data_IF_829290710410
#
_entry.id   IF_829290710410
#
_cell.length_a   1.000
_cell.length_b   1.000
_cell.length_c   1.000
_cell.angle_alpha   90.00
_cell.angle_beta   90.00
_cell.angle_gamma   90.00
#
_symmetry.space_group_name_H-M   'P 1'
#
loop_
_entity.id
_entity.type
_entity.pdbx_description
1 polymer ?
#
# COMPACT_ATOMS: atom_id res chain seq x y z
N UNK A 1 -11.75 -1.08 37.36
CA UNK A 1 -11.87 -0.26 35.92
C UNK A 1 -10.91 -0.32 34.82
N UNK A 2 -11.97 -0.23 33.84
CA UNK A 2 -11.48 -0.77 32.16
C UNK A 2 -10.73 0.62 31.71
N UNK A 3 -9.18 0.75 31.47
CA UNK A 3 -8.48 2.02 30.99
C UNK A 3 -9.32 2.55 29.77
N UNK A 4 -9.19 3.72 29.79
CA UNK A 4 -9.66 4.32 28.74
C UNK A 4 -8.63 4.65 27.72
N UNK A 5 -8.49 3.77 26.16
CA UNK A 5 -7.86 4.10 25.30
C UNK A 5 -7.36 5.25 25.04
N UNK A 6 -8.18 6.37 25.33
CA UNK A 6 -7.50 7.40 24.86
C UNK A 6 -6.42 8.18 26.29
N UNK A 7 -6.19 7.31 26.88
CA UNK A 7 -5.38 7.87 27.78
C UNK A 7 -4.01 7.41 27.72
N UNK A 8 -3.71 6.44 26.44
CA UNK A 8 -2.60 6.07 26.22
C UNK A 8 -2.08 6.58 24.27
N UNK A 9 -2.88 7.65 24.32
CA UNK A 9 -2.51 8.37 23.20
C UNK A 9 -1.14 9.46 23.77
N UNK A 10 -0.43 9.52 22.81
CA UNK A 10 0.97 10.08 23.29
C UNK A 10 1.03 11.57 22.69
N UNK A 11 1.82 12.37 23.71
CA UNK A 11 1.87 13.85 22.74
C UNK A 11 2.35 13.88 22.00
N UNK A 12 2.02 15.09 21.29
CA UNK A 12 3.35 15.64 19.95
C UNK A 12 4.67 15.15 20.35
N UNK A 13 4.99 15.45 21.10
CA UNK A 13 6.20 15.46 21.83
C UNK A 13 7.25 14.25 21.77
N UNK A 14 6.20 13.40 22.50
CA UNK A 14 6.63 12.11 22.34
C UNK A 14 6.42 11.26 21.44
N UNK A 15 5.13 11.30 20.57
CA UNK A 15 5.30 10.99 19.23
C UNK A 15 6.00 11.02 18.05
N UNK A 16 6.65 12.47 18.30
CA UNK A 16 7.50 13.03 17.49
C UNK A 16 9.16 12.04 17.65
N UNK A 17 9.60 12.34 19.02
CA UNK A 17 10.73 11.36 19.47
C UNK A 17 10.76 9.75 18.88
N UNK A 18 9.40 9.57 18.80
CA UNK A 18 9.26 8.07 18.60
C UNK A 18 9.76 7.93 16.91
N UNK A 19 9.08 8.83 16.43
CA UNK A 19 8.94 9.03 14.84
C UNK A 19 10.29 9.11 14.62
N UNK A 20 11.07 9.98 14.84
CA UNK A 20 12.68 10.50 14.66
C UNK A 20 13.36 9.77 14.73
N UNK A 21 13.61 8.86 16.28
CA UNK A 21 14.78 7.54 16.59
C UNK A 21 14.41 6.19 16.31
N UNK A 22 13.08 6.03 15.97
CA UNK A 22 12.74 4.32 15.76
C UNK A 22 12.15 4.57 14.33
N UNK A 23 11.09 5.19 14.03
CA UNK A 23 10.63 4.86 12.58
C UNK A 23 11.34 5.35 11.43
N UNK A 24 11.65 6.88 11.50
CA UNK A 24 12.74 6.94 10.29
C UNK A 24 13.87 6.53 9.79
N UNK A 25 14.05 5.39 10.67
CA UNK A 25 15.30 4.79 10.37
C UNK A 25 15.38 3.16 9.85
N UNK A 26 14.03 2.94 10.37
CA UNK A 26 13.22 1.74 10.09
C UNK A 26 12.65 1.44 8.85
N UNK A 27 12.28 2.88 8.44
CA UNK A 27 10.56 2.48 7.36
C UNK A 27 11.40 3.35 6.19
N UNK A 28 12.31 3.98 6.25
CA UNK A 28 12.92 4.76 5.54
C UNK A 28 14.29 4.21 4.97
N UNK A 29 14.61 4.63 3.83
CA UNK A 29 15.96 4.39 3.31
C UNK A 29 17.07 5.07 3.71
N UNK A 30 17.78 4.83 3.99
CA UNK A 30 19.07 6.21 4.19
C UNK A 30 19.38 7.48 3.50
N UNK A 31 19.04 7.99 4.33
CA UNK A 31 19.18 9.51 3.07
C UNK A 31 20.66 9.32 2.31
N UNK A 32 20.98 9.71 1.37
CA UNK A 32 21.83 10.20 0.43
C UNK A 32 22.94 11.12 1.41
N UNK A 33 24.14 11.27 2.16
CA UNK A 33 24.88 12.50 2.87
C UNK A 33 25.08 13.23 1.67
N UNK A 34 24.59 14.45 1.74
CA UNK A 34 24.92 15.45 0.91
C UNK A 34 26.70 15.63 0.61
N UNK A 35 26.68 15.62 -0.76
CA UNK A 35 27.94 15.17 -1.10
C UNK A 35 29.07 16.42 -1.07
N UNK A 36 30.03 15.98 0.17
CA UNK A 36 30.84 17.25 0.57
C UNK A 36 32.21 17.88 -0.62
N UNK A 37 31.16 18.75 -1.51
CA UNK A 37 31.77 19.11 -2.42
C UNK A 37 33.35 19.40 -2.12
N UNK A 38 34.17 19.73 -3.00
CA UNK A 38 35.31 19.88 -2.83
C UNK A 38 35.84 20.68 -1.82
N UNK A 39 36.67 20.26 -0.68
CA UNK A 39 36.69 21.49 -0.09
C UNK A 39 38.08 22.28 -0.66
N UNK A 40 37.62 23.63 -0.72
CA UNK A 40 38.91 24.03 -1.29
C UNK A 40 40.09 24.70 -0.11
N UNK A 41 41.05 23.81 -0.05
CA UNK A 41 42.24 24.65 0.60
C UNK A 41 42.92 25.30 -0.34
N UNK A 42 42.50 26.83 0.08
CA UNK A 42 43.23 27.91 -0.57
C UNK A 42 45.00 27.28 0.04
N UNK A 43 45.58 27.43 -0.82
CA UNK A 43 47.71 27.31 -0.70
C UNK A 43 48.07 28.33 -2.39
N UNK A 44 48.21 29.69 -1.84
CA UNK A 44 48.81 30.03 -2.56
C UNK A 44 49.99 29.92 -3.40
N UNK A 45 49.66 29.32 -5.01
CA UNK A 45 51.21 29.49 -5.75
C UNK A 45 50.97 30.37 -7.16
N UNK A 46 52.14 30.48 -7.60
CA UNK A 46 52.25 31.67 -8.74
C UNK A 46 51.80 30.79 -10.03
N UNK A 47 51.87 31.41 -11.39
CA UNK A 47 52.07 30.78 -12.46
C UNK A 47 52.09 29.57 -13.52
N UNK A 48 51.62 29.59 -14.37
CA UNK A 48 51.71 29.62 -16.00
C UNK A 48 51.04 29.02 -16.48
N UNK A 49 50.17 29.50 -17.69
CA UNK A 49 49.61 29.14 -19.00
C UNK A 49 49.46 27.52 -19.58
N UNK A 50 48.81 27.53 -19.85
CA UNK A 50 47.67 26.11 -21.11
C UNK A 50 46.75 26.10 -21.08
N UNK A 51 45.96 26.88 -22.26
CA UNK A 51 44.39 26.85 -22.73
C UNK A 51 44.33 25.33 -22.97
N UNK A 52 42.65 24.64 -22.53
CA UNK A 52 41.88 23.48 -23.12
C UNK A 52 40.28 24.36 -22.62
N UNK A 53 39.55 24.56 -23.90
CA UNK A 53 38.28 24.80 -23.97
C UNK A 53 37.42 24.24 -22.94
N UNK A 54 36.07 24.84 -21.93
CA UNK A 54 34.64 24.67 -21.97
C UNK A 54 33.77 22.87 -22.46
N UNK A 55 33.44 22.53 -21.29
CA UNK A 55 32.53 22.12 -20.83
C UNK A 55 32.45 20.96 -20.09
N UNK A 56 32.26 20.96 -18.84
CA UNK A 56 31.35 20.68 -17.47
C UNK A 56 29.68 20.66 -18.17
N UNK A 57 29.11 19.61 -19.14
CA UNK A 57 27.82 19.31 -19.30
C UNK A 57 27.94 18.69 -17.91
N UNK A 58 26.88 19.56 -16.66
CA UNK A 58 26.38 19.05 -15.41
C UNK A 58 25.11 17.94 -16.45
N UNK A 59 25.37 16.87 -16.57
CA UNK A 59 24.47 15.86 -17.31
C UNK A 59 23.33 15.95 -16.66
N UNK A 60 22.34 16.84 -17.17
CA UNK A 60 21.00 16.92 -16.15
C UNK A 60 20.49 15.52 -16.20
N UNK A 61 20.54 14.70 -14.70
CA UNK A 61 19.26 13.29 -14.98
C UNK A 61 18.27 13.59 -15.53
N UNK A 62 17.40 13.09 -16.22
CA UNK A 62 16.16 13.29 -16.80
C UNK A 62 15.73 12.70 -15.17
N UNK A 63 14.56 14.36 -14.94
CA UNK A 63 13.56 14.06 -13.90
C UNK A 63 12.83 13.25 -13.82
N UNK A 64 13.04 12.21 -12.91
CA UNK A 64 12.14 11.21 -12.84
C UNK A 64 10.94 11.24 -11.54
N UNK A 65 9.97 11.58 -11.98
CA UNK A 65 8.67 11.51 -11.50
C UNK A 65 7.85 10.48 -10.53
N UNK A 66 8.42 11.17 -9.04
CA UNK A 66 8.56 10.00 -8.12
C UNK A 66 6.84 9.26 -8.00
N UNK A 67 6.72 7.96 -7.39
CA UNK A 67 5.84 7.08 -7.82
C UNK A 67 5.18 6.91 -6.53
N UNK A 68 3.69 7.00 -5.92
CA UNK A 68 3.48 6.08 -5.34
C UNK A 68 2.03 5.49 -5.46
N UNK A 69 2.34 4.05 -5.08
CA UNK A 69 1.43 2.82 -5.45
C UNK A 69 1.20 1.99 -3.93
N UNK A 70 -0.49 2.37 -3.71
CA UNK A 70 -0.86 1.95 -2.58
C UNK A 70 -1.76 0.88 -3.26
N UNK A 71 -1.33 -0.38 -2.26
CA UNK A 71 -2.27 -1.85 -2.25
C UNK A 71 -3.22 -1.78 -1.48
N UNK A 72 -4.48 -1.88 -1.90
CA UNK A 72 -5.99 -1.24 -0.59
C UNK A 72 -6.47 -3.02 -1.24
N UNK A 73 -6.71 -3.36 0.33
CA UNK A 73 -7.64 -4.55 0.41
C UNK A 73 -7.99 -5.42 1.47
N UNK A 74 -9.10 -5.45 1.93
CA UNK A 74 -9.11 -5.72 3.39
C UNK A 74 -8.38 -7.22 4.04
N UNK A 75 -8.49 -7.20 5.06
CA UNK A 75 -7.82 -8.58 5.89
C UNK A 75 -7.88 -9.63 5.24
N UNK A 76 -7.25 -10.38 5.34
CA UNK A 76 -7.48 -11.74 4.53
C UNK A 76 -7.22 -11.46 2.83
N UNK A 77 -7.34 -10.38 2.55
CA UNK A 77 -7.31 -10.78 0.89
C UNK A 77 -6.49 -10.82 -0.22
N UNK A 78 -5.41 -10.99 1.05
CA UNK A 78 -4.12 -11.75 -0.02
C UNK A 78 -3.08 -10.68 -0.10
N UNK A 79 -3.21 -9.40 0.13
CA UNK A 79 -2.03 -8.50 -0.36
C UNK A 79 -0.38 -8.43 -0.29
N UNK A 80 -0.48 -9.85 0.86
CA UNK A 80 1.21 -10.63 1.45
C UNK A 80 1.51 -11.04 0.19
N UNK A 81 1.06 -11.12 -0.92
CA UNK A 81 1.47 -11.61 -2.19
C UNK A 81 2.03 -10.84 -3.77
N UNK A 82 1.04 -9.91 -3.36
CA UNK A 82 0.51 -8.43 -4.39
C UNK A 82 1.75 -7.56 -4.02
N UNK A 83 1.70 -7.10 -2.40
CA UNK A 83 2.56 -5.78 -2.80
C UNK A 83 4.29 -6.73 -2.61
N UNK A 84 4.61 -7.84 -2.19
CA UNK A 84 6.12 -8.23 -2.91
C UNK A 84 6.55 -7.98 -4.45
N UNK A 85 5.18 -8.34 -4.93
CA UNK A 85 6.01 -8.63 -6.58
C UNK A 85 5.60 -7.29 -7.27
N UNK A 86 4.68 -6.32 -6.43
CA UNK A 86 4.74 -5.04 -6.79
C UNK A 86 6.45 -4.25 -6.30
N UNK A 87 6.46 -4.21 -5.41
CA UNK A 87 7.65 -4.03 -4.87
C UNK A 87 8.92 -4.38 -5.70
N UNK A 88 9.21 -5.54 -6.48
CA UNK A 88 10.45 -6.11 -7.33
C UNK A 88 10.06 -5.44 -8.38
N UNK A 89 8.77 -5.41 -8.56
CA UNK A 89 8.47 -4.88 -10.32
C UNK A 89 9.41 -3.23 -10.06
N UNK A 90 8.63 -2.32 -9.06
CA UNK A 90 9.29 -1.50 -9.01
C UNK A 90 10.99 -1.35 -8.66
N UNK A 91 11.34 -2.22 -8.15
CA UNK A 91 12.57 -1.81 -7.92
C UNK A 91 13.51 -2.50 -9.29
N UNK A 92 12.86 -3.38 -9.99
CA UNK A 92 13.58 -3.53 -11.53
C UNK A 92 13.45 -2.03 -12.50
N UNK A 93 12.06 -2.02 -12.39
CA UNK A 93 12.02 -0.56 -13.71
C UNK A 93 12.89 0.45 -13.11
N UNK A 94 12.86 0.65 -11.91
CA UNK A 94 13.63 2.02 -11.62
C UNK A 94 14.91 1.73 -11.45
N UNK A 95 15.23 0.78 -11.30
CA UNK A 95 16.94 -0.01 -10.64
C UNK A 95 17.69 0.78 -11.72
N UNK A 96 18.50 1.57 -12.10
CA UNK A 96 19.45 1.94 -13.09
C UNK A 96 20.41 1.01 -12.95
N UNK A 97 21.45 1.02 -14.28
CA UNK A 97 23.01 0.01 -14.29
C UNK A 97 24.05 0.94 -13.84
N UNK A 98 24.01 2.71 -14.06
CA UNK A 98 25.07 3.26 -13.49
C UNK A 98 24.83 3.73 -11.87
N UNK A 99 23.19 3.88 -11.09
CA UNK A 99 23.60 4.30 -9.75
C UNK A 99 22.39 3.77 -9.18
N UNK A 100 21.96 2.52 -8.49
CA UNK A 100 20.61 1.99 -8.08
C UNK A 100 20.52 3.54 -7.38
N UNK A 101 18.95 3.69 -7.84
CA UNK A 101 17.96 4.19 -6.74
C UNK A 101 17.40 3.17 -5.57
N UNK A 102 17.36 4.32 -4.61
CA UNK A 102 17.13 3.64 -3.33
C UNK A 102 15.45 2.71 -3.67
N UNK A 103 15.61 1.91 -2.91
CA UNK A 103 14.26 0.69 -2.55
C UNK A 103 13.08 1.87 -2.19
N UNK A 104 11.96 1.27 -2.73
CA UNK A 104 11.00 2.20 -2.26
C UNK A 104 10.46 2.32 -0.86
N UNK A 105 10.04 3.02 -0.60
CA UNK A 105 9.75 3.08 1.05
C UNK A 105 8.21 2.16 1.01
N UNK A 106 8.30 1.17 2.11
CA UNK A 106 7.42 0.28 1.91
C UNK A 106 6.83 0.31 3.41
N UNK A 107 5.27 1.26 3.23
CA UNK A 107 4.59 1.08 4.89
C UNK A 107 3.62 0.35 4.60
N UNK A 108 3.43 -0.63 5.91
CA UNK A 108 2.40 -1.60 6.16
C UNK A 108 1.55 -0.73 7.21
N UNK A 109 0.58 -0.42 6.83
CA UNK A 109 -0.39 0.88 7.68
C UNK A 109 -0.68 0.13 9.32
N UNK A 110 -0.77 -1.32 9.19
CA UNK A 110 -1.45 -1.71 10.15
C UNK A 110 0.32 -1.45 11.53
N UNK A 111 1.39 -2.16 10.95
CA UNK A 111 2.68 -2.22 12.12
C UNK A 111 3.22 -1.28 12.93
N UNK A 112 2.72 -0.04 12.42
CA UNK A 112 3.08 1.07 13.14
C UNK A 112 2.29 1.05 14.84
N UNK A 113 1.76 0.48 14.79
CA UNK A 113 1.35 -0.04 16.54
C UNK A 113 2.31 -0.41 17.03
N UNK A 114 2.86 -1.13 16.48
CA UNK A 114 4.25 -1.87 17.16
C UNK A 114 5.43 -0.75 17.88
N UNK A 115 5.36 0.09 17.46
CA UNK A 115 5.90 1.23 17.86
C UNK A 115 5.51 2.14 19.14
N UNK A 116 4.46 1.67 19.52
CA UNK A 116 3.51 2.53 20.55
C UNK A 116 3.98 1.81 21.57
N UNK A 117 4.80 2.66 23.22
CA UNK A 117 5.14 1.86 24.31
C UNK A 117 4.34 0.84 24.96
N UNK A 118 2.92 1.39 24.78
CA UNK A 118 2.40 0.30 25.28
C UNK A 118 1.68 -0.75 24.91
N UNK A 119 2.47 -0.60 23.58
CA UNK A 119 1.38 -1.86 22.58
C UNK A 119 1.19 -3.29 23.50
N UNK A 120 3.21 -3.92 23.23
CA UNK A 120 3.27 -5.30 23.83
C UNK A 120 2.43 -5.25 25.14
N UNK A 121 2.45 -4.09 26.40
CA UNK A 121 2.12 -4.42 27.63
C UNK A 121 0.13 -4.77 27.74
N UNK A 122 -0.21 -4.23 26.27
CA UNK A 122 -1.82 -3.80 25.99
C UNK A 122 -2.28 -5.11 25.16
N UNK A 123 -1.06 -5.68 24.61
CA UNK A 123 -1.99 -7.26 23.81
C UNK A 123 -1.51 -8.43 24.83
N UNK A 124 -0.26 -8.45 26.07
CA UNK A 124 -0.32 -9.10 27.25
C UNK A 124 -1.64 -9.47 28.17
N UNK A 125 -2.43 -7.98 28.15
CA UNK A 125 -3.14 -7.79 29.47
C UNK A 125 -4.24 -8.62 28.64
N UNK A 126 -4.86 -7.65 27.03
CA UNK A 126 -5.76 -8.37 26.13
C UNK A 126 -5.80 -9.93 25.95
N UNK A 127 -5.49 -10.68 26.56
CA UNK A 127 -5.20 -12.15 25.77
C UNK A 127 -4.55 -11.93 24.77
N UNK A 128 -3.82 -12.04 24.01
CA UNK A 128 -3.43 -11.28 22.63
C UNK A 128 -2.78 -12.39 21.87
N UNK A 129 -2.13 -13.39 22.51
CA UNK A 129 -1.77 -14.83 22.18
C UNK A 129 -2.35 -16.30 22.25
N UNK A 130 -3.17 -16.33 23.23
CA UNK A 130 -4.20 -17.53 23.76
C UNK A 130 -5.32 -17.05 23.74
N UNK A 131 -6.43 -17.32 23.09
CA UNK A 131 -8.13 -17.29 23.69
C UNK A 131 -8.54 -17.70 24.51
N UNK A 132 -7.85 -17.41 25.61
CA UNK A 132 -8.55 -17.69 27.20
C UNK A 132 -7.97 -16.56 28.09
N UNK A 133 -7.15 -14.91 27.53
CA UNK A 133 -7.32 -13.77 28.63
C UNK A 133 -8.44 -13.15 28.54
N UNK A 134 -8.84 -12.64 29.65
CA UNK A 134 -10.24 -12.16 30.35
C UNK A 134 -10.50 -10.49 29.96
N UNK A 135 -9.61 -10.14 28.95
CA UNK A 135 -9.20 -8.48 28.50
C UNK A 135 -9.86 -8.35 27.56
N UNK A 136 -10.43 -7.03 26.88
CA UNK A 136 -11.16 -7.11 25.69
C UNK A 136 -10.17 -6.81 24.66
N UNK A 137 -10.72 -7.68 23.43
CA UNK A 137 -10.07 -7.76 22.75
C UNK A 137 -10.18 -6.49 21.41
N UNK A 138 -8.78 -6.26 21.26
CA UNK A 138 -9.04 -5.26 20.50
C UNK A 138 -8.18 -3.57 20.90
N UNK A 139 -8.51 -3.92 22.72
CA UNK A 139 -8.00 -2.70 23.41
C UNK A 139 -6.76 -2.22 22.86
N UNK A 140 -5.73 -3.12 22.61
CA UNK A 140 -4.10 -2.43 22.31
C UNK A 140 -4.79 -2.12 20.64
N UNK A 141 -5.04 -2.23 19.84
CA UNK A 141 -5.21 -1.49 18.10
C UNK A 141 -6.26 -0.36 18.78
N UNK A 142 -7.31 0.23 19.27
CA UNK A 142 -7.81 0.88 19.82
C UNK A 142 -6.98 2.09 20.57
N UNK A 143 -6.47 1.52 21.41
CA UNK A 143 -5.15 2.54 22.27
C UNK A 143 -4.24 3.22 21.29
N UNK A 144 -3.88 2.64 20.37
CA UNK A 144 -2.26 2.77 19.84
C UNK A 144 -2.47 2.89 18.37
N UNK A 145 -3.93 3.00 17.92
CA UNK A 145 -4.26 3.20 16.66
C UNK A 145 -3.94 4.73 15.95
N UNK A 146 -4.83 5.75 16.85
CA UNK A 146 -4.11 7.36 16.67
C UNK A 146 -3.02 7.46 15.95
N UNK A 147 -1.84 7.45 17.09
CA UNK A 147 -0.62 7.37 17.09
C UNK A 147 -0.09 6.56 15.83
N UNK A 148 -0.31 5.09 15.64
CA UNK A 148 -0.21 4.49 14.34
C UNK A 148 -0.57 5.73 13.43
N UNK A 149 -1.33 6.16 12.60
CA UNK A 149 -1.55 6.86 12.04
C UNK A 149 -1.24 7.95 11.69
N UNK A 150 -0.88 8.91 12.80
CA UNK A 150 0.18 9.53 12.75
C UNK A 150 1.09 9.40 12.63
N UNK A 151 2.11 8.73 12.94
CA UNK A 151 3.06 7.96 12.08
C UNK A 151 3.48 7.54 10.62
N UNK A 152 2.64 6.99 10.42
CA UNK A 152 2.18 6.55 8.98
C UNK A 152 2.15 8.02 8.20
N UNK A 153 1.24 8.96 8.27
CA UNK A 153 1.08 10.23 8.22
C UNK A 153 2.62 10.86 7.74
N UNK A 154 3.38 10.85 9.26
CA UNK A 154 4.65 11.28 9.54
C UNK A 154 5.59 10.60 8.28
N UNK A 155 5.59 9.55 7.82
CA UNK A 155 6.30 8.46 7.23
C UNK A 155 5.96 8.80 6.16
N UNK A 156 5.12 8.95 5.55
CA UNK A 156 4.56 9.47 4.32
C UNK A 156 5.42 10.76 3.64
N UNK A 157 4.94 12.14 4.46
CA UNK A 157 5.36 12.98 4.63
C UNK A 157 7.12 13.20 4.20
N UNK A 158 7.55 12.37 5.14
CA UNK A 158 9.14 11.84 5.42
C UNK A 158 9.82 11.31 3.92
N UNK A 159 8.96 10.95 3.11
CA UNK A 159 9.05 10.18 1.90
C UNK A 159 8.80 11.23 0.63
N UNK A 160 7.65 12.09 0.54
CA UNK A 160 7.89 13.02 0.11
C UNK A 160 8.58 14.38 -0.21
N UNK A 161 9.28 14.29 1.28
CA UNK A 161 10.45 15.30 1.48
C UNK A 161 11.61 14.84 0.71
N UNK A 162 11.98 13.57 0.33
CA UNK A 162 13.21 12.84 -0.03
C UNK A 162 12.62 12.52 -1.03
N UNK A 163 11.47 12.88 -1.75
CA UNK A 163 11.23 12.54 -3.38
C UNK A 163 11.25 10.83 -3.90
N UNK A 164 11.22 10.01 -2.19
CA UNK A 164 11.14 8.57 -2.52
C UNK A 164 10.15 7.77 -3.57
N UNK A 165 10.10 7.13 -3.92
CA UNK A 165 9.12 6.15 -4.58
C UNK A 165 8.41 5.44 -2.66
N UNK A 166 7.23 5.44 -2.94
CA UNK A 166 6.15 4.73 -2.17
C UNK A 166 5.60 3.40 -2.62
N UNK A 167 5.48 2.28 -1.84
CA UNK A 167 4.66 1.45 -1.82
C UNK A 167 3.88 1.19 -0.28
N UNK A 168 2.76 1.27 -0.20
CA UNK A 168 1.59 1.57 0.68
C UNK A 168 0.96 0.53 0.94
N UNK A 169 0.38 -0.42 1.60
CA UNK A 169 -0.11 -1.24 1.88
C UNK A 169 -1.66 -0.78 3.21
N UNK A 170 -2.71 -0.93 2.57
CA UNK A 170 -3.35 -0.68 3.58
C UNK A 170 -4.87 -1.81 3.37
N UNK A 171 -5.15 -2.08 5.27
CA UNK A 171 -6.96 -3.27 4.70
C UNK A 171 -7.77 -2.02 4.62
N UNK A 172 -7.74 -0.96 4.36
CA UNK A 172 -9.11 0.37 4.10
C UNK A 172 -9.54 0.17 5.28
N UNK A 173 -9.38 -0.21 6.82
CA UNK A 173 -10.10 -0.04 7.77
C UNK A 173 -10.68 1.34 7.69
N UNK A 174 -9.85 2.15 7.56
CA UNK A 174 -9.96 3.69 8.08
C UNK A 174 -10.03 4.68 6.47
N UNK A 175 -10.67 4.31 5.53
CA UNK A 175 -10.82 4.81 4.01
C UNK A 175 -9.86 6.18 3.71
N UNK A 176 -10.67 7.41 4.47
CA UNK A 176 -10.21 8.83 5.15
C UNK A 176 -8.76 8.62 4.85
N UNK A 177 -7.50 7.47 5.96
CA UNK A 177 -6.60 7.60 5.64
C UNK A 177 -5.64 7.54 4.40
N UNK A 178 -6.57 6.45 3.78
CA UNK A 178 -6.08 6.21 1.75
C UNK A 178 -6.55 8.07 1.17
N UNK A 179 -7.86 8.02 1.40
CA UNK A 179 -7.90 9.04 0.33
C UNK A 179 -6.88 10.67 0.90
N UNK A 180 -6.93 10.61 2.62
CA UNK A 180 -5.78 11.91 2.73
C UNK A 180 -4.28 11.83 2.27
N UNK A 181 -3.38 10.99 2.11
CA UNK A 181 -2.59 10.41 1.83
C UNK A 181 -2.66 10.33 0.39
N UNK A 182 -3.21 9.87 -0.32
CA UNK A 182 -3.41 10.07 -1.80
C UNK A 182 -3.22 11.36 -2.31
N UNK A 183 -4.23 12.55 -2.09
CA UNK A 183 -4.47 13.92 -2.23
C UNK A 183 -2.66 14.39 -1.87
N UNK A 184 -2.53 14.31 -0.62
CA UNK A 184 -0.97 14.85 -0.38
C UNK A 184 0.10 14.72 -1.37
N UNK A 185 0.27 13.41 -1.44
CA UNK A 185 1.23 12.91 -2.79
C UNK A 185 0.83 13.43 -3.95
N UNK A 186 -0.76 13.65 -4.35
CA UNK A 186 -0.30 14.63 -5.93
C UNK A 186 -0.60 16.09 -5.56
N UNK A 187 -0.69 16.49 -4.47
CA UNK A 187 -0.33 18.31 -4.39
C UNK A 187 0.72 18.77 -3.23
N UNK A 188 1.81 17.96 -2.66
CA UNK A 188 2.43 18.24 -2.20
C UNK A 188 3.90 18.87 -3.43
N UNK A 189 3.73 17.34 -4.14
CA UNK A 189 4.75 17.74 -5.44
C UNK A 189 4.10 18.93 -6.52
N UNK A 190 2.87 19.66 -6.15
CA UNK A 190 2.45 20.53 -7.34
C UNK A 190 2.99 22.10 -6.86
N UNK A 191 3.14 22.27 -5.37
CA UNK A 191 3.51 23.00 -4.49
C UNK A 191 4.96 24.13 -5.48
N UNK A 192 5.61 23.49 -6.25
CA UNK A 192 6.96 23.86 -6.79
C UNK A 192 6.62 24.56 -7.82
N UNK A 193 5.56 24.59 -8.72
CA UNK A 193 5.35 25.35 -9.92
C UNK A 193 4.47 26.66 -9.88
N UNK A 194 5.25 27.66 -9.48
CA UNK A 194 5.02 29.36 -9.71
C UNK A 194 5.72 30.30 -9.25
N UNK A 195 6.85 30.48 -9.42
CA UNK A 195 8.08 31.62 -9.05
C UNK A 195 8.35 31.04 -7.86
N UNK A 196 10.31 31.33 -7.92
CA UNK A 196 10.58 31.51 -6.77
C UNK A 196 12.10 30.65 -7.08
N UNK A 197 12.81 31.39 -7.20
CA UNK A 197 14.40 31.32 -7.14
C UNK A 197 14.65 29.85 -6.06
N UNK A 198 16.01 29.17 -6.71
CA UNK A 198 16.87 28.50 -6.28
C UNK A 198 17.39 29.09 -4.92
N UNK A 199 16.76 28.37 -3.54
CA UNK A 199 17.10 28.65 -2.28
C UNK A 199 17.49 26.80 -2.13
N UNK A 200 19.03 26.86 -2.03
CA UNK A 200 19.73 25.82 -1.59
C UNK A 200 19.32 25.24 -0.61
N UNK A 201 18.88 23.99 -0.64
CA UNK A 201 17.79 22.85 -0.35
C UNK A 201 17.15 22.33 -0.98
N UNK A 202 17.59 21.09 -1.52
CA UNK A 202 17.45 19.69 -3.08
C UNK A 202 16.05 19.46 -2.85
N UNK A 203 14.86 19.58 -2.33
CA UNK A 203 13.97 19.27 -2.69
C UNK A 203 13.44 19.44 -3.97
N UNK A 204 13.50 18.84 -4.94
CA UNK A 204 12.88 18.56 -6.84
C UNK A 204 11.48 18.33 -6.49
N UNK A 205 10.43 19.23 -6.08
CA UNK A 205 9.30 18.51 -5.70
C UNK A 205 8.19 18.79 -7.00
N UNK A 206 8.22 17.31 -7.81
CA UNK A 206 7.35 16.84 -8.76
C UNK A 206 6.19 16.34 -8.37
N UNK A 207 5.48 16.43 -9.10
CA UNK A 207 3.91 15.57 -8.44
C UNK A 207 3.97 14.39 -8.88
N UNK A 208 3.85 14.41 -7.42
CA UNK A 208 3.83 12.33 -7.65
C UNK A 208 2.59 11.86 -8.56
N UNK A 209 3.22 10.54 -9.39
CA UNK A 209 2.12 10.09 -9.64
C UNK A 209 1.51 8.69 -8.69
N UNK A 210 0.48 9.01 -8.89
CA UNK A 210 -0.33 7.74 -7.92
C UNK A 210 -1.20 6.43 -8.81
N UNK A 211 -0.51 5.64 -8.07
CA UNK A 211 -1.16 4.07 -8.69
C UNK A 211 -1.59 3.62 -7.43
N UNK A 212 -2.95 2.75 -8.04
CA UNK A 212 -4.02 2.19 -6.71
C UNK A 212 -3.77 0.95 -7.38
N UNK A 213 -3.52 -0.53 -6.41
CA UNK A 213 -3.68 -1.79 -6.75
C UNK A 213 -4.82 -2.31 -5.76
N UNK A 214 -6.55 -2.34 -6.24
CA UNK A 214 -6.95 -2.96 -5.00
C UNK A 214 -7.06 -4.43 -5.22
N UNK A 215 -7.10 -5.41 -4.10
CA UNK A 215 -6.84 -6.42 -4.14
C UNK A 215 -8.85 -7.14 -3.53
N UNK A 216 -9.30 -7.36 -4.39
CA UNK A 216 -10.94 -7.75 -4.98
C UNK A 216 -11.34 -9.06 -4.09
N UNK A 217 -11.75 -9.66 -2.96
CA UNK A 217 -11.78 -11.63 -3.30
C UNK A 217 -13.14 -11.68 -2.28
N UNK A 218 -13.62 -12.64 -3.09
CA UNK A 218 -15.15 -13.01 -1.83
C UNK A 218 -15.09 -12.79 -0.40
N UNK A 219 -16.07 -12.80 0.28
CA UNK A 219 -16.05 -12.31 1.41
C UNK A 219 -15.56 -13.39 2.07
N UNK A 220 -16.37 -14.91 1.91
CA UNK A 220 -15.86 -16.22 2.65
C UNK A 220 -14.61 -15.98 2.70
N UNK A 221 -14.05 -16.19 1.27
CA UNK A 221 -12.28 -16.54 1.20
C UNK A 221 -11.49 -15.73 1.84
N UNK A 222 -11.79 -14.19 2.37
CA UNK A 222 -10.84 -13.32 2.92
C UNK A 222 -11.23 -13.48 4.50
N UNK A 223 -12.12 -14.36 4.99
CA UNK A 223 -12.81 -14.85 6.33
C UNK A 223 -11.43 -15.90 6.74
N UNK A 224 -12.11 -17.08 6.01
CA UNK A 224 -11.62 -18.52 5.85
C UNK A 224 -9.74 -17.70 5.86
N UNK A 225 -9.10 -17.10 5.13
CA UNK A 225 -7.67 -16.51 4.93
C UNK A 225 -7.59 -16.11 6.49
N UNK A 226 -8.17 -15.98 7.58
CA UNK A 226 -7.89 -14.75 8.60
C UNK A 226 -7.89 -15.86 9.43
N UNK A 227 -8.68 -16.94 9.60
CA UNK A 227 -8.91 -18.23 10.13
C UNK A 227 -7.23 -19.11 9.68
N UNK A 228 -7.01 -19.75 8.85
CA UNK A 228 -6.21 -20.72 8.10
C UNK A 228 -4.77 -19.78 8.90
N UNK A 229 -4.69 -18.23 8.15
CA UNK A 229 -3.11 -17.84 8.56
C UNK A 229 -2.72 -18.12 10.12
N UNK A 230 -3.71 -17.63 10.89
CA UNK A 230 -3.64 -17.75 12.27
C UNK A 230 -3.17 -18.62 13.18
N UNK A 231 -4.36 -19.63 12.80
CA UNK A 231 -4.63 -20.93 13.33
C UNK A 231 -3.61 -21.88 12.87
N UNK A 232 -3.26 -22.02 11.63
CA UNK A 232 -1.90 -22.77 11.03
C UNK A 232 -0.65 -22.38 10.96
N UNK A 233 -0.57 -21.17 11.76
CA UNK A 233 0.48 -20.61 12.28
C UNK A 233 1.38 -19.92 11.18
N UNK A 234 0.66 -20.04 9.86
CA UNK A 234 1.72 -19.62 8.76
C UNK A 234 2.34 -17.90 8.83
N UNK A 235 3.74 -17.93 7.94
CA UNK A 235 4.44 -16.78 8.06
C UNK A 235 3.74 -15.88 8.20
N UNK A 236 2.35 -15.53 7.52
CA UNK A 236 1.37 -14.30 6.94
C UNK A 236 0.40 -13.85 8.22
N UNK A 237 0.67 -14.70 9.25
CA UNK A 237 -0.17 -14.54 10.22
C UNK A 237 0.42 -13.34 11.08
N UNK A 238 1.91 -12.99 11.18
CA UNK A 238 2.40 -11.59 11.88
C UNK A 238 2.32 -10.57 10.17
N UNK A 239 2.65 -9.78 10.49
CA UNK A 239 3.24 -8.42 9.61
C UNK A 239 4.19 -8.07 10.40
N UNK A 240 5.46 -7.66 9.34
CA UNK A 240 6.45 -6.91 10.26
C UNK A 240 6.83 -7.39 11.67
N UNK A 241 7.01 -6.58 12.64
CA UNK A 241 7.42 -6.77 14.27
C UNK A 241 6.29 -7.14 14.86
N UNK A 242 4.91 -7.32 14.07
CA UNK A 242 3.84 -7.84 15.05
C UNK A 242 3.81 -9.22 15.50
N UNK A 243 3.13 -9.47 16.23
CA UNK A 243 3.07 -10.49 17.09
C UNK A 243 1.65 -11.23 15.93
N UNK A 244 1.79 -12.53 15.40
CA UNK A 244 0.38 -13.00 15.22
C UNK A 244 -0.91 -13.07 15.56
N UNK A 245 -1.70 -12.46 15.38
CA UNK A 245 -2.90 -12.52 16.07
C UNK A 245 -4.45 -12.58 15.08
N UNK A 246 -5.14 -13.38 15.76
CA UNK A 246 -6.41 -13.12 15.00
C UNK A 246 -7.14 -11.94 14.85
N UNK A 247 -7.27 -11.95 13.63
CA UNK A 247 -8.21 -10.37 13.36
C UNK A 247 -9.71 -10.81 13.66
N UNK A 248 -10.16 -9.47 14.37
CA UNK A 248 -11.62 -9.80 14.85
C UNK A 248 -12.65 -9.70 13.73
N UNK A 249 -13.87 -10.16 13.30
CA UNK A 249 -14.88 -9.96 12.49
C UNK A 249 -14.76 -8.53 12.20
N UNK A 250 -15.01 -7.73 13.24
CA UNK A 250 -15.59 -6.50 12.96
C UNK A 250 -14.54 -5.50 11.89
N UNK A 251 -13.27 -5.84 12.63
CA UNK A 251 -11.92 -5.44 11.75
C UNK A 251 -11.94 -5.74 10.02
N UNK A 252 -12.24 -6.87 10.00
CA UNK A 252 -12.51 -7.62 8.49
C UNK A 252 -13.55 -6.77 7.76
N UNK A 253 -14.76 -6.75 8.72
CA UNK A 253 -16.28 -6.40 7.95
C UNK A 253 -15.70 -4.85 7.27
N UNK A 254 -15.31 -4.07 8.89
CA UNK A 254 -15.28 -2.51 8.36
C UNK A 254 -13.87 -2.61 7.40
N UNK A 255 -13.14 -3.12 7.09
CA UNK A 255 -11.71 -3.36 6.23
C UNK A 255 -12.82 -3.60 5.17
N UNK A 256 -13.50 -4.65 4.73
CA UNK A 256 -14.59 -5.03 3.59
C UNK A 256 -15.15 -3.90 2.85
N UNK A 257 -15.92 -3.07 3.85
CA UNK A 257 -16.47 -1.98 3.39
C UNK A 257 -15.72 -0.70 3.11
N UNK A 258 -14.86 -0.55 3.74
CA UNK A 258 -13.47 0.79 3.48
C UNK A 258 -13.02 0.38 2.08
N UNK A 259 -13.15 -0.90 1.26
CA UNK A 259 -12.38 -1.05 0.36
C UNK A 259 -13.48 -0.31 -1.18
N UNK A 260 -14.87 -0.60 -0.62
CA UNK A 260 -15.65 0.05 -1.86
C UNK A 260 -15.48 1.63 -1.49
N UNK A 261 -15.59 1.99 -0.53
CA UNK A 261 -15.39 3.36 0.01
C UNK A 261 -14.01 3.74 -0.78
N UNK A 262 -12.89 3.26 -0.86
CA UNK A 262 -11.45 3.72 -1.40
C UNK A 262 -11.99 3.50 -3.02
N UNK A 263 -12.21 2.30 -3.53
CA UNK A 263 -13.03 2.58 -4.79
C UNK A 263 -13.51 3.03 -5.50
N UNK A 264 -15.07 4.08 -4.65
CA UNK A 264 -14.91 5.23 -4.89
C UNK A 264 -14.28 6.54 -4.96
N UNK A 265 -13.96 6.72 -4.24
CA UNK A 265 -13.00 7.79 -4.26
C UNK A 265 -12.01 7.55 -5.57
N UNK A 266 -11.30 6.51 -5.60
CA UNK A 266 -10.48 6.46 -7.23
C UNK A 266 -11.52 6.97 -8.24
N UNK A 267 -12.57 6.59 -8.27
CA UNK A 267 -13.61 7.23 -9.30
C UNK A 267 -13.44 8.01 -9.61
N UNK A 268 -14.09 8.70 -8.26
CA UNK A 268 -14.30 10.42 -8.48
C UNK A 268 -13.08 11.31 -8.06
N UNK A 269 -12.10 11.13 -7.47
CA UNK A 269 -11.28 12.18 -6.81
C UNK A 269 -10.59 12.80 -7.95
N UNK A 270 -10.15 12.53 -8.72
CA UNK A 270 -8.95 12.85 -10.00
C UNK A 270 -7.23 12.65 -9.65
N UNK A 271 -7.27 12.36 -8.51
CA UNK A 271 -6.06 12.08 -7.77
C UNK A 271 -5.02 11.43 -7.95
N UNK A 272 -6.22 9.96 -8.18
CA UNK A 272 -5.49 8.90 -8.92
C UNK A 272 -4.95 8.49 -10.66
N UNK A 273 -3.86 8.43 -10.89
CA UNK A 273 -3.94 8.88 -12.62
C UNK A 273 -4.02 6.85 -12.83
N UNK A 274 -3.71 5.82 -12.17
CA UNK A 274 -4.07 4.94 -12.42
C UNK A 274 -4.38 3.54 -11.18
N UNK A 275 -5.25 2.73 -11.80
CA UNK A 275 -6.00 2.00 -11.33
C UNK A 275 -5.89 0.51 -11.64
N UNK A 276 -5.49 -0.61 -10.99
CA UNK A 276 -5.65 -1.76 -11.47
C UNK A 276 -6.97 -2.79 -9.95
N UNK A 277 -7.41 -3.39 -10.10
CA UNK A 277 -8.45 -4.25 -9.47
C UNK A 277 -7.78 -5.89 -9.78
N UNK A 278 -7.09 -6.71 -8.79
CA UNK A 278 -6.83 -8.07 -9.37
C UNK A 278 -7.27 -8.65 -7.80
N UNK A 279 -7.60 -9.88 -8.47
CA UNK A 279 -7.21 -11.26 -7.32
C UNK A 279 -6.34 -11.63 -6.47
N UNK A 280 -6.36 -12.63 -5.83
CA UNK A 280 -5.22 -13.33 -5.26
C UNK A 280 -4.15 -13.93 -5.71
N UNK A 281 -4.23 -14.21 -6.82
CA UNK A 281 -3.30 -15.02 -8.00
C UNK A 281 -3.05 -14.35 -8.96
N UNK A 282 -2.79 -12.77 -8.54
CA UNK A 282 -2.50 -12.12 -9.22
C UNK A 282 -3.04 -11.62 -10.51
N UNK A 283 -4.55 -12.59 -10.71
CA UNK A 283 -5.15 -11.96 -12.01
C UNK A 283 -5.93 -11.06 -12.18
N UNK A 284 -6.05 -9.71 -13.01
CA UNK A 284 -6.54 -8.61 -13.70
C UNK A 284 -8.12 -8.78 -13.92
N UNK A 285 -8.66 -8.58 -13.28
CA UNK A 285 -10.37 -7.97 -12.95
C UNK A 285 -10.62 -6.91 -14.20
N UNK A 286 -9.53 -5.86 -13.47
CA UNK A 286 -9.89 -4.61 -14.12
C UNK A 286 -9.44 -3.41 -14.18
N UNK A 287 -8.66 -2.71 -14.88
CA UNK A 287 -7.53 -1.67 -15.17
C UNK A 287 -8.13 -0.67 -15.69
N UNK A 288 -7.46 1.06 -15.12
CA UNK A 288 -8.06 1.97 -15.97
C UNK A 288 -6.58 3.28 -16.00
N UNK A 289 -6.60 3.76 -16.44
CA UNK A 289 -5.36 4.96 -16.23
C UNK A 289 -6.02 6.44 -16.93
N UNK A 290 -5.89 7.54 -16.77
CA UNK A 290 -6.36 9.03 -17.00
C UNK A 290 -5.15 9.17 -18.02
N UNK A 291 -5.65 9.87 -19.00
CA UNK A 291 -4.94 10.51 -20.13
C UNK A 291 -5.27 11.79 -20.40
N UNK A 292 -4.45 12.58 -20.87
CA UNK A 292 -4.76 14.01 -21.05
C UNK A 292 -5.94 14.18 -21.68
N UNK A 293 -6.60 15.16 -21.20
CA UNK A 293 -8.12 15.78 -21.88
C UNK A 293 -7.94 16.43 -23.23
N UNK A 294 -7.46 16.04 -24.01
CA UNK A 294 -6.92 17.46 -25.64
C UNK A 294 -8.03 18.26 -25.44
N UNK A 295 -9.68 17.79 -25.40
CA UNK A 295 -10.45 18.57 -25.54
C UNK A 295 -11.26 19.91 -24.61
N UNK A 296 -10.19 19.78 -23.57
CA UNK A 296 -10.60 20.68 -22.15
C UNK A 296 -10.09 22.17 -22.07
N UNK A 297 -8.81 22.00 -22.93
CA UNK A 297 -8.03 23.74 -23.13
C UNK A 297 -7.10 23.87 -21.90
N UNK A 298 -7.28 23.34 -20.85
CA UNK A 298 -6.77 23.71 -19.59
C UNK A 298 -5.95 22.29 -18.82
N UNK A 299 -5.35 21.56 -19.58
CA UNK A 299 -4.59 20.30 -19.18
C UNK A 299 -5.10 19.36 -18.19
N UNK A 300 -6.29 19.11 -17.98
CA UNK A 300 -7.13 18.49 -17.09
C UNK A 300 -6.97 16.80 -17.92
N UNK A 301 -7.20 16.34 -16.73
CA UNK A 301 -7.00 14.42 -17.05
C UNK A 301 -8.30 13.50 -17.07
N UNK A 302 -8.95 13.24 -17.78
CA UNK A 302 -9.74 12.32 -17.60
C UNK A 302 -9.56 10.89 -17.62
N UNK A 303 -10.03 9.55 -17.37
CA UNK A 303 -10.30 8.47 -17.64
C UNK A 303 -10.38 8.68 -19.02
N UNK A 304 -9.71 6.94 -19.56
CA UNK A 304 -9.57 6.57 -20.44
C UNK A 304 -10.38 5.81 -21.12
N UNK A 305 -11.14 5.03 -19.76
CA UNK A 305 -12.45 4.56 -19.76
C UNK A 305 -13.40 4.75 -19.05
N UNK A 306 -14.65 5.41 -18.72
CA UNK A 306 -15.78 5.57 -17.95
C UNK A 306 -15.58 4.85 -16.56
N UNK A 307 -15.26 5.54 -15.39
CA UNK A 307 -14.60 4.86 -14.06
C UNK A 307 -15.49 3.68 -13.73
N UNK A 308 -14.85 2.61 -13.41
CA UNK A 308 -15.75 1.55 -12.97
C UNK A 308 -15.04 0.24 -11.82
N UNK A 309 -14.48 1.43 -10.87
CA UNK A 309 -13.63 0.48 -10.46
C UNK A 309 -14.37 -0.18 -8.87
N UNK A 310 -15.45 0.65 -8.52
CA UNK A 310 -16.41 -0.06 -7.75
C UNK A 310 -16.92 -1.00 -8.26
N UNK A 311 -17.80 -0.87 -9.43
CA UNK A 311 -18.29 -2.24 -9.84
C UNK A 311 -17.18 -3.24 -9.97
N UNK A 312 -16.30 -3.40 -10.90
CA UNK A 312 -15.16 -4.25 -10.45
C UNK A 312 -14.86 -5.25 -9.21
N UNK A 313 -14.81 -4.18 -8.61
CA UNK A 313 -14.34 -4.65 -6.55
C UNK A 313 -15.77 -5.36 -6.63
N UNK A 314 -17.37 -4.97 -6.77
CA UNK A 314 -18.40 -5.38 -6.40
C UNK A 314 -18.61 -7.00 -6.66
N UNK A 315 -18.56 -6.97 -8.25
CA UNK A 315 -18.59 -8.01 -9.50
C UNK A 315 -16.98 -8.97 -8.38
N UNK A 316 -15.82 -8.94 -8.60
CA UNK A 316 -15.43 -9.45 -8.03
C UNK A 316 -15.51 -10.34 -6.44
N UNK A 317 -16.37 -9.53 -5.87
CA UNK A 317 -16.89 -9.65 -4.53
C UNK A 317 -17.86 -11.12 -4.78
N UNK A 318 -18.57 -10.63 -5.31
CA UNK A 318 -20.14 -11.52 -5.68
C UNK A 318 -19.98 -12.93 -6.67
N UNK A 319 -18.78 -13.18 -7.94
CA UNK A 319 -18.58 -13.58 -8.59
C UNK A 319 -18.40 -15.32 -8.03
N UNK A 320 -18.87 -16.50 -9.04
CA UNK A 320 -19.10 -17.38 -8.39
C UNK A 320 -17.68 -17.89 -7.99
N UNK A 321 -16.86 -18.62 -7.43
CA UNK A 321 -15.82 -19.50 -6.83
C UNK A 321 -15.59 -19.99 -8.22
N UNK A 322 -14.39 -20.24 -8.74
CA UNK A 322 -13.52 -20.81 -9.27
C UNK A 322 -13.20 -22.24 -8.57
N UNK A 323 -13.82 -23.26 -9.39
CA UNK A 323 -12.98 -24.88 -8.98
C UNK A 323 -11.77 -25.15 -8.32
N UNK A 324 -10.80 -24.66 -8.72
CA UNK A 324 -9.77 -24.34 -7.61
C UNK A 324 -9.69 -23.42 -6.30
N UNK A 325 -10.61 -22.21 -6.53
CA UNK A 325 -11.05 -21.70 -5.05
C UNK A 325 -11.73 -22.51 -4.04
N UNK A 326 -12.99 -23.13 -4.71
CA UNK A 326 -13.69 -24.22 -3.81
C UNK A 326 -12.48 -25.13 -3.42
N UNK A 327 -11.85 -25.62 -3.98
CA UNK A 327 -11.45 -27.01 -3.80
C UNK A 327 -10.42 -26.73 -2.62
N UNK A 328 -9.92 -25.45 -2.86
CA UNK A 328 -9.10 -24.78 -1.58
C UNK A 328 -9.52 -24.39 -0.74
N UNK A 329 -11.01 -23.89 -0.87
CA UNK A 329 -11.37 -23.51 0.05
C UNK A 329 -12.24 -24.92 1.47
N UNK A 330 -12.47 -26.10 1.13
CA UNK A 330 -12.87 -27.18 1.34
C UNK A 330 -11.56 -27.64 1.96
N UNK A 331 -10.49 -27.67 1.28
CA UNK A 331 -9.20 -28.30 2.09
C UNK A 331 -8.98 -27.52 3.42
N UNK A 332 -9.13 -26.11 3.74
CA UNK A 332 -8.79 -25.31 4.61
C UNK A 332 -9.72 -25.32 5.56
N UNK A 333 -11.26 -25.65 4.83
CA UNK A 333 -12.10 -25.78 6.49
C UNK A 333 -11.87 -27.06 6.64
N UNK A 334 -11.32 -28.20 5.98
CA UNK A 334 -10.96 -29.57 6.54
C UNK A 334 -9.96 -29.37 7.56
N UNK A 335 -8.99 -28.96 7.33
CA UNK A 335 -7.92 -28.84 8.28
C UNK A 335 -7.87 -27.58 8.93
N UNK A 336 -8.85 -26.99 9.07
CA UNK A 336 -9.63 -26.03 10.37
C UNK A 336 -10.11 -26.75 11.43
N UNK A 337 -11.21 -27.74 11.13
CA UNK A 337 -11.84 -28.84 11.89
C UNK A 337 -10.81 -29.78 12.78
N UNK A 338 -10.05 -30.33 11.68
CA UNK A 338 -9.22 -31.17 12.00
C UNK A 338 -8.34 -30.76 13.57
N UNK A 339 -8.00 -29.38 13.27
CA UNK A 339 -6.85 -28.32 14.14
C UNK A 339 -8.03 -28.96 15.67
N UNK A 340 -9.37 -28.93 15.97
CA UNK A 340 -9.71 -28.82 16.95
C UNK A 340 -9.95 -27.85 17.69
N UNK A 341 -9.72 -26.26 17.45
CA UNK A 341 -10.00 -25.57 17.89
C UNK A 341 -11.12 -25.14 18.94
N UNK A 342 -11.32 -24.95 20.18
CA UNK A 342 -12.51 -24.54 21.33
C UNK A 342 -13.12 -23.53 20.15
N UNK A 343 -14.51 -23.41 19.92
CA UNK A 343 -15.39 -22.22 19.88
C UNK A 343 -14.60 -22.03 18.31
N UNK A 344 -14.70 -22.06 17.08
CA UNK A 344 -14.26 -21.91 15.94
C UNK A 344 -15.59 -22.82 15.21
N UNK A 345 -15.83 -23.93 15.51
CA UNK A 345 -17.15 -24.52 14.86
C UNK A 345 -18.33 -23.67 14.19
N UNK A 346 -19.08 -22.91 14.64
CA UNK A 346 -20.06 -21.85 14.71
C UNK A 346 -19.45 -20.63 13.23
N UNK A 347 -18.41 -20.31 13.47
CA UNK A 347 -17.62 -19.71 12.51
C UNK A 347 -17.46 -20.50 11.30
N UNK A 348 -16.69 -21.79 11.37
CA UNK A 348 -16.30 -22.63 10.59
C UNK A 348 -17.95 -22.63 9.45
N UNK A 349 -18.90 -23.36 9.68
CA UNK A 349 -20.09 -23.08 9.55
C UNK A 349 -21.13 -22.03 8.79
N UNK A 350 -20.55 -20.82 9.17
CA UNK A 350 -20.95 -19.25 9.04
C UNK A 350 -20.17 -19.24 7.62
N UNK A 351 -18.43 -19.50 7.44
CA UNK A 351 -17.88 -19.50 6.36
C UNK A 351 -18.38 -20.37 5.24
N UNK A 352 -18.75 -21.69 5.73
CA UNK A 352 -19.28 -22.58 4.69
C UNK A 352 -20.71 -22.23 4.08
N UNK A 353 -21.40 -21.71 4.97
CA UNK A 353 -22.40 -21.26 4.18
C UNK A 353 -22.41 -19.93 3.21
N UNK A 354 -21.47 -19.29 3.58
CA UNK A 354 -21.12 -17.68 2.74
C UNK A 354 -20.39 -18.81 1.42
N UNK A 355 -19.96 -19.66 1.11
CA UNK A 355 -18.76 -20.25 -0.16
C UNK A 355 -20.37 -21.21 -0.43
N UNK A 356 -20.99 -21.86 -0.39
CA UNK A 356 -22.50 -22.11 -0.87
C UNK A 356 -23.64 -21.16 -1.22
N UNK A 357 -23.01 -19.94 -0.65
CA UNK A 357 -24.30 -19.23 -1.13
C UNK A 357 -24.25 -18.91 -2.87
N UNK A 358 -25.09 -19.61 -3.29
CA UNK A 358 -25.12 -18.83 -5.03
C UNK A 358 -24.82 -17.45 -5.23
N UNK A 359 -24.35 -17.55 -6.24
CA UNK A 359 -23.58 -16.15 -6.58
C UNK A 359 -25.44 -15.34 -6.98
N UNK A 360 -25.63 -14.26 -6.46
CA UNK A 360 -27.19 -13.96 -6.13
C UNK A 360 -27.61 -13.98 -7.77
N UNK A 361 -28.94 -14.16 -7.81
CA UNK A 361 -29.53 -13.90 -9.15
C UNK A 361 -29.72 -12.84 -9.67
N UNK A 362 -28.45 -12.47 -10.32
CA UNK A 362 -27.44 -11.45 -10.78
C UNK A 362 -26.42 -11.51 -11.51
N UNK A 363 -26.56 -11.94 -13.12
CA UNK A 363 -26.88 -11.61 -14.16
C UNK A 363 -27.21 -12.67 -14.63
N UNK A 364 -28.51 -12.58 -15.64
CA UNK A 364 -28.59 -13.22 -16.51
C UNK A 364 -27.83 -12.53 -18.01
N UNK A 365 -26.79 -13.42 -18.40
CA UNK A 365 -26.38 -12.55 -19.79
C UNK A 365 -24.84 -11.75 -19.11
N UNK A 366 -24.29 -11.86 -18.07
CA UNK A 366 -23.21 -11.42 -17.96
C UNK A 366 -21.97 -12.36 -17.89
N UNK A 367 -20.84 -11.86 -18.50
CA UNK A 367 -20.05 -12.49 -18.77
C UNK A 367 -19.03 -12.13 -17.71
N UNK A 368 -18.81 -12.81 -16.99
CA UNK A 368 -17.60 -12.65 -15.98
C UNK A 368 -16.17 -12.17 -16.91
N UNK A 369 -15.72 -11.05 -16.73
CA UNK A 369 -14.49 -10.49 -17.62
C UNK A 369 -13.36 -11.67 -17.59
N UNK A 370 -12.90 -11.82 -19.00
CA UNK A 370 -11.73 -12.98 -19.18
C UNK A 370 -10.70 -12.27 -17.82
N UNK A 371 -9.96 -13.03 -16.75
CA UNK A 371 -8.79 -12.71 -16.47
C UNK A 371 -7.71 -12.70 -17.43
N UNK A 372 -6.75 -11.92 -16.72
CA UNK A 372 -5.19 -11.93 -17.36
C UNK A 372 -4.47 -12.07 -16.36
N UNK A 373 -3.27 -12.92 -16.36
CA UNK A 373 -2.22 -12.26 -15.64
C UNK A 373 -1.73 -11.26 -15.11
N UNK A 374 -1.53 -10.61 -14.27
CA UNK A 374 -0.75 -9.48 -14.06
C UNK A 374 0.19 -9.61 -14.17
N UNK A 375 0.60 -8.74 -15.17
CA UNK A 375 2.17 -8.74 -16.23
C UNK A 375 2.60 -7.18 -15.63
N UNK A 376 3.42 -7.52 -14.52
CA UNK A 376 4.06 -6.70 -14.49
C UNK A 376 5.27 -6.03 -15.41
N UNK A 377 5.52 -4.74 -15.32
CA UNK A 377 6.95 -4.39 -16.13
C UNK A 377 7.59 -4.48 -16.02
N UNK A 378 8.67 -4.85 -16.90
CA UNK A 378 10.40 -5.55 -16.54
C UNK A 378 11.23 -5.35 -17.60
N UNK A 379 12.17 -4.52 -17.45
CA UNK A 379 13.45 -3.66 -17.89
C UNK A 379 13.88 -4.25 -19.21
N UNK A 380 13.54 -5.12 -19.29
CA UNK A 380 14.00 -5.51 -20.93
C UNK A 380 13.17 -6.43 -21.51
N UNK A 381 11.59 -5.94 -20.94
CA UNK A 381 10.07 -6.22 -22.08
C UNK A 381 10.30 -5.34 -22.83
N UNK A 382 10.57 -5.76 -24.49
CA UNK A 382 10.36 -4.64 -25.21
C UNK A 382 9.04 -4.82 -25.81
N UNK A 383 7.86 -5.33 -24.98
CA UNK A 383 6.63 -5.04 -25.53
C UNK A 383 6.26 -3.80 -25.62
N UNK A 384 5.47 -4.16 -26.13
CA UNK A 384 4.69 -2.76 -26.39
C UNK A 384 3.98 -2.71 -24.59
N UNK A 385 4.04 -1.84 -24.10
CA UNK A 385 3.68 -1.81 -22.55
C UNK A 385 2.05 -1.25 -22.50
N UNK A 386 1.12 -1.48 -23.58
CA UNK A 386 0.47 -0.38 -24.19
C UNK A 386 -0.89 -1.47 -24.73
N UNK A 387 -1.04 -2.73 -23.96
CA UNK A 387 -1.83 -3.73 -24.94
C UNK A 387 -2.68 -4.47 -23.88
N UNK A 388 -2.26 -4.48 -22.69
CA UNK A 388 -2.36 -5.25 -21.45
C UNK A 388 -3.22 -4.69 -20.36
N UNK A 389 -3.73 -5.13 -19.24
CA UNK A 389 -4.75 -4.45 -18.23
C UNK A 389 -3.43 -4.48 -16.89
N UNK A 390 -2.58 -3.38 -17.12
CA UNK A 390 -1.74 -3.57 -15.91
C UNK A 390 -1.40 -2.18 -15.25
N UNK A 391 -0.66 -2.24 -14.18
CA UNK A 391 0.26 -0.99 -13.91
C UNK A 391 0.87 -0.26 -14.51
N UNK A 392 1.17 0.96 -15.37
CA UNK A 392 2.91 1.27 -15.53
C UNK A 392 3.94 1.63 -14.64
N UNK A 393 3.29 1.29 -13.32
CA UNK A 393 4.48 2.30 -12.59
C UNK A 393 5.37 2.75 -12.52
N UNK A 394 4.86 3.51 -13.52
CA UNK A 394 5.28 5.15 -14.01
C UNK A 394 6.58 4.89 -15.10
N UNK A 395 6.35 3.66 -15.83
CA UNK A 395 6.78 3.55 -17.22
C UNK A 395 5.75 4.62 -17.95
N UNK A 396 6.43 5.63 -18.64
CA UNK A 396 5.33 6.26 -19.98
C UNK A 396 5.32 5.06 -21.13
#
# INVERSE_FOLDING_TARGET
>A
MDPDPKSYILSESESRAIFESKIVPAELPPGRAPSQGPITSTSTSTSTSTSIPTSTQQQHRPHHQPLAVFVIGQTGAGKTRTAPALKTAILELRGGHDEPLPPPAHFIADTYKAYHPAYAQLISISGGGSGSGSGKPGMASAATGPDARRWLAMAARRAMERGLDVLLESACRHPGDFKDLARAFKEEGQSSGEGGYNRGGGGSGAAYRVEVALVAVPRALSLLGILTRFHARLPEAGSGSLPARLTPRKVHDDSYAGVLDAAAFVDASGVVDQVVVVRRDNLVAYANERIDDDDSGGGGKRWLRPGSTVDAVAVERRRPLTDLERATAEADLQRLRDMKVPNIEAQLEEIEALLLQPAEEVFDGFEFPLLKPWQLPAKDSNSELNKTLSLRLGGG
#
